data_IF_276639606642
#
_entry.id   IF_276639606642
#
_cell.length_a   1.000
_cell.length_b   1.000
_cell.length_c   1.000
_cell.angle_alpha   90.00
_cell.angle_beta   90.00
_cell.angle_gamma   90.00
#
_symmetry.space_group_name_H-M   'P 1'
#
loop_
_entity.id
_entity.type
_entity.pdbx_description
1 polymer ?
#
# COMPACT_ATOMS: atom_id res chain seq x y z
N UNK A 1 18.66 -15.43 -11.67
CA UNK A 1 20.15 -15.04 -10.35
C UNK A 1 20.37 -13.79 -10.80
N UNK A 2 19.67 -12.57 -9.92
CA UNK A 2 20.04 -11.28 -9.92
C UNK A 2 19.92 -10.99 -8.38
N UNK A 3 21.27 -11.30 -8.04
CA UNK A 3 21.48 -10.72 -6.37
C UNK A 3 21.30 -9.15 -6.55
N UNK A 4 20.52 -8.63 -6.27
CA UNK A 4 20.63 -7.20 -6.02
C UNK A 4 20.77 -6.67 -4.56
N UNK A 5 21.86 -6.49 -4.18
CA UNK A 5 21.54 -5.75 -2.21
C UNK A 5 20.64 -4.44 -2.44
N UNK A 6 19.94 -4.38 -1.39
CA UNK A 6 18.71 -3.73 -1.03
C UNK A 6 17.81 -4.40 -0.45
N UNK A 7 17.54 -3.89 0.65
CA UNK A 7 15.81 -3.97 1.17
C UNK A 7 15.10 -3.63 0.44
N UNK A 8 14.23 -3.86 -0.45
CA UNK A 8 13.56 -3.64 -1.51
C UNK A 8 11.82 -4.75 -0.32
N UNK A 9 11.63 -4.57 0.56
CA UNK A 9 10.69 -5.15 1.33
C UNK A 9 9.07 -4.55 0.47
N UNK A 10 8.66 -6.19 0.01
CA UNK A 10 6.85 -6.10 -0.06
C UNK A 10 6.21 -5.60 1.14
N UNK A 11 6.38 -3.89 0.92
CA UNK A 11 5.65 -3.63 1.85
C UNK A 11 4.02 -4.08 2.12
N UNK A 12 4.04 -4.01 3.21
CA UNK A 12 2.18 -4.60 3.27
C UNK A 12 1.94 -3.13 2.51
N UNK A 13 0.30 -3.62 1.57
CA UNK A 13 -0.02 -2.72 0.96
C UNK A 13 -1.02 -2.24 2.46
N UNK A 14 -0.85 -1.96 2.86
CA UNK A 14 -1.74 -1.12 4.04
C UNK A 14 -2.65 -0.09 3.19
N UNK A 15 -4.19 0.50 3.63
CA UNK A 15 -5.19 0.84 2.89
C UNK A 15 -4.38 2.25 2.47
N UNK A 16 -2.98 3.00 2.65
CA UNK A 16 -2.32 3.98 2.44
C UNK A 16 -2.42 3.81 0.79
N UNK A 17 -1.88 2.92 0.51
CA UNK A 17 -0.80 2.64 -1.01
C UNK A 17 -2.30 2.71 -2.30
N UNK A 18 -4.32 2.58 -1.77
CA UNK A 18 -4.66 3.09 -2.32
C UNK A 18 -5.44 4.00 -2.26
N UNK A 19 -5.30 4.88 -1.14
CA UNK A 19 -5.16 6.27 -1.08
C UNK A 19 -4.28 7.27 -1.49
N UNK A 20 -3.02 6.40 -1.89
CA UNK A 20 -2.17 7.51 -2.11
C UNK A 20 -2.26 7.93 -3.55
N UNK A 21 -2.94 7.12 -4.27
CA UNK A 21 -3.44 7.57 -6.11
C UNK A 21 -3.96 8.42 -6.24
N UNK A 22 -5.08 9.28 -5.05
CA UNK A 22 -6.31 9.74 -5.08
C UNK A 22 -6.03 11.13 -4.06
N UNK A 23 -4.91 11.39 -3.67
CA UNK A 23 -5.30 12.81 -2.74
C UNK A 23 -4.39 14.01 -3.40
N UNK A 24 -5.28 14.89 -3.68
CA UNK A 24 -4.81 16.28 -4.14
C UNK A 24 -5.88 17.11 -5.05
N UNK A 25 -6.48 17.53 -4.61
CA UNK A 25 -7.40 18.70 -5.72
C UNK A 25 -7.38 20.02 -5.29
N UNK A 26 -6.86 21.21 -5.84
CA UNK A 26 -7.10 23.14 -6.43
C UNK A 26 -6.09 23.73 -5.04
N UNK A 27 -5.15 23.54 -6.29
CA UNK A 27 -4.45 25.19 -6.01
C UNK A 27 -3.67 25.34 -7.92
N UNK A 28 -5.25 25.71 -8.64
CA UNK A 28 -4.52 26.34 -9.95
C UNK A 28 -3.92 27.68 -10.03
N UNK A 29 -2.83 27.73 -9.65
CA UNK A 29 -1.66 28.67 -10.14
C UNK A 29 -0.45 29.01 -10.88
N UNK A 30 -0.59 29.84 -11.65
CA UNK A 30 0.19 29.88 -13.02
C UNK A 30 1.81 29.94 -12.72
N UNK A 31 1.92 28.96 -13.38
CA UNK A 31 3.66 28.60 -13.43
C UNK A 31 3.78 28.53 -14.96
N UNK A 32 4.19 29.45 -15.80
CA UNK A 32 4.46 29.34 -17.43
C UNK A 32 5.54 28.52 -17.00
N UNK A 33 5.53 27.45 -17.70
CA UNK A 33 6.26 26.23 -18.66
C UNK A 33 5.16 25.79 -19.57
N UNK A 34 5.64 25.97 -20.70
CA UNK A 34 4.92 25.68 -22.34
C UNK A 34 4.78 24.30 -22.55
N UNK A 35 4.83 23.56 -21.43
CA UNK A 35 4.19 21.89 -21.51
C UNK A 35 2.53 21.35 -21.28
N UNK A 36 1.68 22.42 -21.12
CA UNK A 36 0.74 21.66 -20.67
C UNK A 36 0.07 21.21 -22.13
N UNK A 37 -0.13 19.81 -21.59
CA UNK A 37 -0.95 19.00 -22.57
C UNK A 37 -0.59 18.53 -24.06
N UNK A 38 0.69 18.02 -23.91
CA UNK A 38 1.34 17.62 -25.16
C UNK A 38 2.46 16.14 -23.73
N UNK A 39 1.93 15.17 -25.05
CA UNK A 39 2.60 14.12 -24.85
C UNK A 39 3.60 13.98 -24.86
N UNK A 40 4.68 13.35 -23.79
CA UNK A 40 6.47 13.58 -23.62
C UNK A 40 6.76 12.09 -24.35
N UNK A 41 7.79 12.25 -25.57
CA UNK A 41 8.88 11.29 -25.47
C UNK A 41 9.80 10.96 -25.01
N UNK A 42 9.90 9.49 -24.82
CA UNK A 42 11.00 8.90 -24.51
C UNK A 42 11.36 8.24 -25.05
N UNK A 43 12.81 8.00 -24.64
CA UNK A 43 14.11 7.31 -25.50
C UNK A 43 14.65 6.22 -25.16
N UNK A 44 14.70 4.93 -25.83
CA UNK A 44 15.46 4.24 -25.01
C UNK A 44 17.21 3.97 -26.00
N UNK A 45 17.93 4.54 -25.44
CA UNK A 45 19.32 4.39 -25.99
C UNK A 45 19.93 3.50 -26.35
N UNK A 46 19.77 2.05 -25.79
CA UNK A 46 19.80 0.75 -26.08
C UNK A 46 19.52 0.17 -27.16
N UNK A 47 18.42 0.19 -27.69
CA UNK A 47 17.30 -0.21 -28.73
C UNK A 47 17.01 0.89 -29.96
N UNK A 48 17.45 2.23 -29.37
CA UNK A 48 17.12 3.49 -30.60
C UNK A 48 15.74 3.59 -30.48
N UNK A 49 14.49 3.45 -29.72
CA UNK A 49 13.33 3.01 -30.15
C UNK A 49 12.62 4.17 -28.96
N UNK A 50 11.68 4.86 -30.15
CA UNK A 50 11.14 5.83 -29.05
C UNK A 50 9.55 5.62 -28.30
N UNK A 51 9.20 6.10 -27.48
CA UNK A 51 7.59 5.89 -26.65
C UNK A 51 7.42 6.85 -26.76
N UNK A 52 5.84 7.05 -26.30
CA UNK A 52 5.26 8.38 -26.74
C UNK A 52 4.23 8.23 -25.00
N UNK A 53 4.33 9.14 -24.10
CA UNK A 53 3.32 9.11 -22.95
C UNK A 53 2.94 10.34 -23.14
N UNK A 54 1.42 9.59 -22.90
CA UNK A 54 0.45 10.66 -22.10
C UNK A 54 -0.31 10.28 -21.17
N UNK A 55 -0.15 9.21 -20.47
CA UNK A 55 -0.42 9.04 -19.52
C UNK A 55 -0.30 9.58 -18.00
N UNK A 56 1.37 10.80 -17.95
CA UNK A 56 1.21 11.61 -17.11
C UNK A 56 -0.07 12.36 -16.82
N UNK A 57 -0.73 12.62 -18.53
CA UNK A 57 -1.68 13.79 -18.14
C UNK A 57 -2.84 13.86 -17.80
N UNK A 58 -2.93 12.41 -16.62
CA UNK A 58 -4.06 11.62 -15.53
C UNK A 58 -3.49 11.53 -14.30
N UNK A 59 -1.96 12.46 -14.40
CA UNK A 59 -1.33 12.50 -13.09
C UNK A 59 -2.06 13.50 -11.97
N UNK A 60 -2.23 12.79 -10.87
CA UNK A 60 -3.44 13.87 -9.97
C UNK A 60 -2.20 14.52 -8.54
N UNK A 61 -1.07 13.88 -8.41
CA UNK A 61 -0.40 13.75 -7.26
C UNK A 61 0.50 15.13 -7.94
N UNK A 62 0.77 16.21 -7.35
CA UNK A 62 1.56 16.86 -7.09
C UNK A 62 3.11 16.15 -6.82
N UNK A 63 3.95 15.97 -8.15
CA UNK A 63 5.23 15.84 -7.38
C UNK A 63 5.80 17.19 -6.56
N UNK A 64 7.02 16.51 -6.00
CA UNK A 64 7.59 17.47 -5.25
C UNK A 64 8.39 18.74 -5.62
N UNK A 65 9.36 18.22 -7.26
CA UNK A 65 9.78 18.97 -7.70
C UNK A 65 9.23 20.23 -8.55
N UNK A 66 10.04 21.27 -8.27
CA UNK A 66 10.02 22.85 -8.58
C UNK A 66 10.74 22.82 -9.71
N UNK A 67 11.29 23.98 -10.03
CA UNK A 67 13.01 24.84 -10.78
C UNK A 67 14.22 23.30 -10.20
N UNK A 68 14.10 22.61 -8.94
CA UNK A 68 15.21 21.68 -8.76
C UNK A 68 14.30 20.42 -8.90
N UNK A 69 15.02 19.36 -9.07
CA UNK A 69 14.88 17.45 -9.25
C UNK A 69 14.94 17.56 -7.97
N UNK A 70 13.73 16.49 -7.12
CA UNK A 70 13.78 16.15 -5.89
C UNK A 70 13.45 14.70 -6.17
N UNK A 71 13.88 13.81 -7.66
CA UNK A 71 14.02 12.65 -7.80
C UNK A 71 14.25 11.62 -7.04
N UNK A 72 15.42 11.81 -6.45
CA UNK A 72 16.40 11.03 -5.45
C UNK A 72 15.73 10.58 -3.55
N UNK A 73 15.10 11.74 -3.43
CA UNK A 73 14.37 11.60 -2.05
C UNK A 73 13.96 10.36 -1.77
N UNK A 74 13.63 9.79 -1.25
CA UNK A 74 13.38 8.36 -0.70
C UNK A 74 11.58 8.79 -0.13
N UNK A 75 11.51 9.67 0.70
CA UNK A 75 9.95 9.61 1.36
C UNK A 75 9.73 11.54 0.89
N UNK A 76 9.50 11.48 -0.24
CA UNK A 76 8.77 12.78 -0.73
C UNK A 76 7.88 13.03 -0.19
N UNK A 77 7.22 14.50 0.60
CA UNK A 77 6.13 14.82 0.84
C UNK A 77 5.09 14.04 -0.04
N UNK A 78 4.61 14.14 -1.04
CA UNK A 78 3.57 14.04 -2.00
C UNK A 78 3.32 12.28 -2.69
N UNK A 79 4.33 11.26 -1.15
CA UNK A 79 4.39 10.14 -1.63
C UNK A 79 3.63 9.43 -0.13
N UNK A 80 3.52 10.41 0.98
CA UNK A 80 3.26 10.18 1.91
C UNK A 80 1.61 10.60 2.31
N UNK A 81 0.68 10.05 2.46
CA UNK A 81 -0.95 9.96 3.19
C UNK A 81 -0.51 10.71 4.55
N UNK A 82 -1.51 11.66 4.17
CA UNK A 82 -1.64 12.52 5.11
C UNK A 82 -2.11 12.20 5.75
N UNK A 83 -1.63 11.97 7.56
CA UNK A 83 -2.97 11.88 8.83
C UNK A 83 -3.83 12.96 8.86
N UNK A 84 -5.10 12.50 8.51
CA UNK A 84 -6.07 13.21 8.24
C UNK A 84 -6.55 13.29 9.96
N UNK A 85 -6.85 14.13 10.74
CA UNK A 85 -7.48 14.52 11.95
C UNK A 85 -9.07 14.44 11.29
N UNK A 86 -9.66 14.48 10.70
CA UNK A 86 -10.98 15.14 9.80
C UNK A 86 -10.93 14.75 8.51
N UNK A 87 -12.55 13.56 8.34
CA UNK A 87 -12.81 13.32 6.67
C UNK A 87 -12.88 14.20 5.89
N UNK A 88 -12.75 13.86 4.51
CA UNK A 88 -12.14 14.38 3.00
C UNK A 88 -13.75 14.88 3.24
N UNK A 89 -13.65 15.97 3.06
CA UNK A 89 -14.68 16.98 2.34
C UNK A 89 -15.86 16.06 1.27
N UNK A 90 -17.12 16.24 1.75
CA UNK A 90 -17.82 15.16 0.17
C UNK A 90 -17.74 15.88 -0.58
N UNK A 91 -17.50 16.95 -1.20
CA UNK A 91 -16.97 17.32 -2.50
C UNK A 91 -15.96 16.60 -3.29
N UNK A 92 -14.77 16.89 -2.41
CA UNK A 92 -13.41 16.35 -2.78
C UNK A 92 -13.61 14.56 -3.24
N UNK A 93 -14.08 14.11 -2.28
CA UNK A 93 -14.62 12.62 -2.34
C UNK A 93 -15.26 12.26 -3.59
N UNK A 94 -16.73 12.78 -3.80
CA UNK A 94 -17.22 13.19 -5.34
C UNK A 94 -16.81 12.67 -5.93
N UNK A 95 -15.79 13.97 -6.11
CA UNK A 95 -15.10 14.17 -7.57
C UNK A 95 -13.86 13.31 -7.90
N UNK A 96 -13.09 12.32 -7.03
CA UNK A 96 -12.13 11.18 -6.85
C UNK A 96 -13.13 9.81 -6.90
N UNK A 97 -14.34 10.00 -5.94
CA UNK A 97 -15.45 8.49 -6.59
C UNK A 97 -15.65 8.64 -7.64
N UNK A 98 -16.17 10.39 -8.73
CA UNK A 98 -16.61 9.88 -10.24
C UNK A 98 -15.43 9.32 -11.35
N UNK A 99 -14.46 9.91 -10.66
CA UNK A 99 -12.89 9.70 -11.56
C UNK A 99 -12.80 8.07 -11.47
N UNK A 100 -13.04 7.50 -10.38
CA UNK A 100 -12.31 5.93 -9.86
C UNK A 100 -13.65 5.07 -10.96
N UNK A 101 -14.77 4.85 -10.45
CA UNK A 101 -16.08 4.63 -10.63
C UNK A 101 -15.40 5.10 -12.72
N UNK A 102 -15.68 6.06 -13.28
CA UNK A 102 -15.00 6.03 -14.71
C UNK A 102 -14.00 5.29 -15.18
N UNK A 103 -12.87 4.78 -14.39
CA UNK A 103 -12.04 4.02 -14.95
C UNK A 103 -12.29 2.60 -14.74
N UNK A 104 -12.70 2.70 -13.36
CA UNK A 104 -13.58 0.88 -13.51
C UNK A 104 -14.06 0.51 -14.70
N UNK A 105 -15.15 1.42 -15.23
CA UNK A 105 -16.67 1.22 -15.92
C UNK A 105 -15.44 1.56 -17.27
N UNK A 106 -14.84 2.58 -17.85
CA UNK A 106 -13.78 2.01 -19.44
C UNK A 106 -13.31 0.51 -18.91
N UNK A 107 -12.45 0.10 -17.61
CA UNK A 107 -12.10 -0.95 -18.29
C UNK A 107 -13.06 -2.50 -18.48
N UNK A 108 -14.36 -2.32 -18.25
CA UNK A 108 -14.78 -3.43 -18.44
C UNK A 108 -15.65 -2.85 -19.47
N UNK A 109 -15.76 -2.05 -20.37
CA UNK A 109 -16.46 -1.88 -21.77
C UNK A 109 -17.63 -0.59 -21.55
N UNK A 110 -18.11 -0.54 -20.32
CA UNK A 110 -19.18 -0.31 -19.38
C UNK A 110 -19.23 1.66 -19.14
N UNK A 111 -18.14 2.16 -19.51
CA UNK A 111 -18.14 3.95 -19.35
C UNK A 111 -19.52 4.33 -20.17
N UNK A 112 -20.20 5.39 -19.44
CA UNK A 112 -21.59 5.96 -19.75
C UNK A 112 -22.69 4.91 -19.96
N UNK A 113 -22.49 3.82 -19.41
CA UNK A 113 -23.73 2.87 -19.33
C UNK A 113 -25.19 3.67 -18.14
N UNK A 114 -25.84 2.71 -18.28
CA UNK A 114 -27.09 2.81 -17.12
C UNK A 114 -26.53 2.65 -16.00
N UNK A 115 -25.66 1.40 -16.34
CA UNK A 115 -25.39 0.94 -14.93
C UNK A 115 -24.11 2.01 -14.23
N UNK A 116 -23.44 2.43 -14.88
CA UNK A 116 -22.47 3.42 -14.76
C UNK A 116 -23.05 4.81 -13.93
N UNK A 117 -23.72 5.28 -14.87
CA UNK A 117 -24.72 6.52 -14.02
C UNK A 117 -25.45 6.16 -12.72
N UNK A 118 -25.99 4.88 -12.95
CA UNK A 118 -26.79 4.09 -11.68
C UNK A 118 -25.82 4.64 -10.34
N UNK A 119 -24.71 3.24 -10.51
CA UNK A 119 -23.83 3.48 -9.40
C UNK A 119 -23.40 4.83 -9.06
N UNK A 120 -22.97 5.93 -10.39
CA UNK A 120 -22.72 7.34 -9.81
C UNK A 120 -23.71 7.58 -8.67
N UNK A 121 -25.12 7.59 -8.99
CA UNK A 121 -25.69 8.12 -8.04
C UNK A 121 -26.15 7.35 -6.60
N UNK A 122 -25.93 6.15 -6.73
CA UNK A 122 -25.86 5.42 -5.46
C UNK A 122 -25.08 5.47 -4.36
N UNK A 123 -23.38 5.77 -5.22
CA UNK A 123 -22.80 6.88 -4.24
C UNK A 123 -22.94 8.01 -3.51
N UNK A 124 -23.35 8.94 -4.85
CA UNK A 124 -23.78 10.24 -4.36
C UNK A 124 -24.78 9.99 -2.71
N UNK A 125 -25.75 9.44 -3.12
CA UNK A 125 -26.42 9.09 -2.09
C UNK A 125 -26.11 8.70 -0.79
N UNK A 126 -25.20 7.65 -0.92
CA UNK A 126 -24.35 7.11 0.30
C UNK A 126 -23.65 8.21 0.96
N UNK A 127 -22.73 8.87 -0.13
CA UNK A 127 -21.90 9.82 0.47
C UNK A 127 -22.70 11.57 1.41
N UNK A 128 -23.94 11.87 0.77
CA UNK A 128 -24.69 12.41 1.47
C UNK A 128 -25.09 11.76 2.16
N UNK A 129 -25.71 10.47 2.52
CA UNK A 129 -26.26 9.70 4.21
C UNK A 129 -25.21 9.80 5.02
N UNK A 130 -24.06 9.49 4.57
CA UNK A 130 -23.36 8.65 5.33
C UNK A 130 -21.87 9.27 5.55
N UNK A 131 -21.59 10.09 4.92
CA UNK A 131 -19.99 11.18 4.70
C UNK A 131 -18.85 10.36 3.95
N UNK A 132 -18.93 8.60 3.18
CA UNK A 132 -18.69 7.81 2.79
C UNK A 132 -19.72 7.17 1.90
N UNK A 133 -18.41 6.47 0.87
CA UNK A 133 -19.25 4.99 0.33
C UNK A 133 -18.52 3.70 0.47
N UNK A 134 -19.06 2.77 0.18
CA UNK A 134 -18.91 1.54 0.21
C UNK A 134 -18.12 0.58 -1.36
N UNK A 135 -16.98 0.54 -1.71
CA UNK A 135 -16.83 -0.21 -3.05
C UNK A 135 -17.65 -1.56 -2.83
N UNK A 136 -17.98 -1.90 -4.46
CA UNK A 136 -18.37 -3.39 -4.52
C UNK A 136 -16.78 -4.40 -4.56
N UNK A 137 -17.23 -5.43 -4.34
CA UNK A 137 -16.26 -6.49 -4.79
C UNK A 137 -15.54 -6.56 -6.07
N UNK A 138 -15.73 -5.82 -7.06
CA UNK A 138 -15.02 -6.04 -8.50
C UNK A 138 -14.66 -4.74 -8.32
N UNK A 139 -15.14 -3.52 -7.97
CA UNK A 139 -14.45 -2.07 -7.15
C UNK A 139 -12.87 -2.10 -6.90
N UNK A 140 -13.50 -2.88 -5.61
CA UNK A 140 -12.50 -3.28 -4.44
C UNK A 140 -11.24 -4.18 -5.75
N UNK A 141 -11.35 -5.27 -6.04
CA UNK A 141 -10.30 -5.57 -6.77
C UNK A 141 -9.69 -4.94 -8.30
N UNK A 142 -10.18 -4.33 -8.59
CA UNK A 142 -10.26 -3.40 -9.47
C UNK A 142 -8.99 -2.75 -9.01
N UNK A 143 -9.50 -2.02 -8.26
CA UNK A 143 -8.92 -0.77 -7.09
C UNK A 143 -7.31 -1.39 -6.87
N UNK A 144 -7.48 -2.36 -6.14
CA UNK A 144 -6.16 -3.27 -5.80
C UNK A 144 -5.39 -3.31 -6.80
N UNK A 145 -5.43 -4.44 -7.92
CA UNK A 145 -4.39 -4.65 -9.32
C UNK A 145 -3.89 -2.97 -9.59
N UNK A 146 -4.93 -1.87 -9.68
CA UNK A 146 -4.71 -1.08 -10.17
C UNK A 146 -3.87 -0.05 -9.63
N UNK A 147 -4.12 -0.33 -8.66
CA UNK A 147 -2.75 0.56 -7.58
C UNK A 147 -1.62 -0.43 -7.37
N UNK A 148 -1.33 -1.67 -7.23
CA UNK A 148 0.12 -1.90 -8.01
C UNK A 148 0.60 -1.91 -9.46
N UNK A 149 -0.39 -1.67 -10.05
CA UNK A 149 0.03 -1.74 -11.65
C UNK A 149 0.35 -0.08 -12.13
N UNK A 150 0.04 0.89 -10.91
CA UNK A 150 0.34 2.32 -10.91
C UNK A 150 1.84 2.57 -10.05
N UNK A 151 1.97 1.55 -8.91
CA UNK A 151 3.02 1.72 -7.89
C UNK A 151 4.80 2.22 -9.15
N UNK A 152 5.05 3.22 -9.22
CA UNK A 152 6.66 3.60 -9.85
C UNK A 152 7.60 2.97 -9.41
N UNK A 153 8.01 2.66 -8.07
CA UNK A 153 8.91 2.10 -7.42
C UNK A 153 8.51 0.35 -7.67
N UNK A 154 7.73 0.08 -8.19
CA UNK A 154 7.88 -1.93 -8.31
C UNK A 154 7.99 -2.02 -9.49
N UNK A 155 9.43 -2.98 -9.60
CA UNK A 155 9.60 -3.24 -10.87
C UNK A 155 8.88 -4.72 -11.09
N UNK A 156 8.06 -5.52 -10.19
CA UNK A 156 7.08 -7.00 -10.59
C UNK A 156 5.82 -6.53 -11.00
N UNK A 157 5.50 -5.36 -11.61
CA UNK A 157 4.27 -4.95 -12.49
C UNK A 157 3.84 -5.49 -13.38
N UNK A 158 4.46 -6.30 -14.52
CA UNK A 158 4.22 -6.94 -15.06
C UNK A 158 3.31 -7.95 -14.52
N UNK A 159 3.19 -8.73 -13.26
CA UNK A 159 2.18 -9.48 -12.92
C UNK A 159 1.38 -8.70 -12.07
N UNK A 160 0.75 -7.44 -12.34
CA UNK A 160 -0.20 -6.66 -11.46
C UNK A 160 -1.66 -7.48 -11.48
N UNK A 161 -2.29 -7.87 -13.14
CA UNK A 161 -3.78 -8.59 -13.02
C UNK A 161 -3.78 -9.76 -12.25
N UNK A 162 -2.31 -10.55 -11.97
CA UNK A 162 -2.56 -11.47 -11.10
C UNK A 162 -2.61 -11.50 -9.35
N UNK A 163 -3.09 -10.48 -9.01
CA UNK A 163 -3.11 -10.29 -7.78
C UNK A 163 -4.53 -11.00 -7.13
N UNK A 164 -3.90 -11.92 -6.01
CA UNK A 164 -5.57 -12.37 -5.05
C UNK A 164 -5.46 -10.95 -3.95
N UNK A 165 -7.15 -10.74 -4.15
CA UNK A 165 -7.14 -9.83 -3.28
C UNK A 165 -8.24 -10.59 -2.01
N UNK A 166 -8.11 -10.65 -0.68
CA UNK A 166 -8.52 -11.16 0.24
C UNK A 166 -9.34 -9.69 0.68
N UNK A 167 -10.90 -9.62 0.81
CA UNK A 167 -11.56 -8.86 1.47
C UNK A 167 -11.62 -9.06 2.80
N UNK A 168 -11.06 -8.30 3.74
CA UNK A 168 -11.46 -8.45 5.16
C UNK A 168 -12.22 -6.98 5.70
N UNK A 169 -12.46 -6.35 5.14
CA UNK A 169 -13.80 -5.19 5.03
C UNK A 169 -14.53 -5.25 6.48
N UNK A 170 -14.70 -6.61 6.71
CA UNK A 170 -15.70 -6.34 7.92
C UNK A 170 -14.58 -7.32 8.82
N UNK A 171 -13.84 -7.57 8.96
CA UNK A 171 -12.79 -7.37 10.55
C UNK A 171 -13.32 -6.60 11.49
N UNK A 172 -13.48 -6.79 12.39
CA UNK A 172 -13.77 -5.67 13.78
C UNK A 172 -12.62 -5.68 15.06
N UNK A 173 -12.12 -6.50 15.05
CA UNK A 173 -10.90 -6.80 16.04
C UNK A 173 -9.74 -7.26 15.63
N UNK A 174 -8.16 -6.93 16.31
CA UNK A 174 -7.19 -7.33 16.43
C UNK A 174 -6.65 -8.88 16.15
N UNK A 175 -7.43 -9.73 16.70
CA UNK A 175 -7.63 -11.09 16.66
C UNK A 175 -8.17 -11.54 14.98
N UNK A 176 -9.36 -11.11 14.33
CA UNK A 176 -9.89 -10.90 13.29
C UNK A 176 -8.49 -10.69 12.49
N UNK A 177 -8.13 -9.43 12.36
CA UNK A 177 -6.68 -9.16 11.77
C UNK A 177 -5.57 -10.24 11.30
N UNK A 178 -5.14 -10.69 12.92
CA UNK A 178 -4.21 -11.52 12.57
C UNK A 178 -4.49 -12.92 12.01
N UNK A 179 -5.94 -13.36 12.14
CA UNK A 179 -6.19 -14.19 11.19
C UNK A 179 -6.04 -14.04 10.30
N UNK A 180 -6.80 -13.18 9.33
CA UNK A 180 -6.57 -12.62 8.28
C UNK A 180 -4.95 -12.65 7.36
N UNK A 181 -3.94 -12.27 8.50
CA UNK A 181 -2.91 -12.12 7.85
C UNK A 181 -2.44 -13.41 8.00
N UNK A 182 -2.36 -14.27 9.15
CA UNK A 182 -2.12 -16.09 9.14
C UNK A 182 -2.43 -16.53 7.91
N UNK A 183 -3.87 -16.18 7.49
CA UNK A 183 -4.22 -17.02 6.18
C UNK A 183 -3.89 -16.57 4.55
N UNK A 184 -3.60 -14.93 4.84
CA UNK A 184 -2.66 -13.63 3.89
C UNK A 184 -0.82 -15.03 4.04
N UNK A 185 -0.29 -14.94 4.85
CA UNK A 185 1.21 -15.47 4.99
C UNK A 185 1.21 -16.76 4.34
N UNK A 186 0.20 -17.95 4.76
CA UNK A 186 0.05 -19.21 4.17
C UNK A 186 -0.21 -19.29 2.73
N UNK A 187 -1.43 -18.45 2.42
CA UNK A 187 -1.79 -18.05 0.83
C UNK A 187 -0.57 -17.49 -0.10
N UNK A 188 0.21 -16.77 0.33
CA UNK A 188 1.67 -16.10 -0.58
C UNK A 188 2.52 -16.90 -0.78
N UNK A 189 2.69 -17.45 0.98
CA UNK A 189 4.05 -18.69 1.07
C UNK A 189 3.78 -19.50 -0.42
N UNK A 190 2.60 -20.52 0.51
CA UNK A 190 2.27 -21.69 -1.01
C UNK A 190 3.61 -22.34 -0.94
N UNK A 191 4.08 -23.15 -0.05
CA UNK A 191 5.07 -23.91 0.25
C UNK A 191 6.30 -23.76 -0.84
N UNK A 192 6.99 -22.76 -0.83
CA UNK A 192 7.95 -22.23 -1.81
C UNK A 192 7.73 -21.43 -3.12
N UNK A 193 6.28 -21.94 -3.65
CA UNK A 193 5.72 -21.20 -4.94
C UNK A 193 4.87 -20.14 -4.74
N UNK A 194 5.40 -18.60 -4.16
CA UNK A 194 5.26 -17.90 -3.73
C UNK A 194 4.04 -16.64 -4.67
N UNK A 195 3.01 -16.72 -4.71
CA UNK A 195 1.53 -15.38 -4.97
C UNK A 195 1.87 -14.58 -4.44
N UNK A 196 0.90 -13.77 -4.93
CA UNK A 196 1.01 -12.07 -4.85
C UNK A 196 -0.77 -12.08 -4.48
N UNK A 197 -0.73 -11.64 -3.16
CA UNK A 197 -1.88 -11.47 -2.43
C UNK A 197 -2.05 -9.98 -1.46
N UNK A 198 -2.94 -9.49 -1.54
CA UNK A 198 -3.00 -8.42 -0.83
C UNK A 198 -4.75 -8.62 0.10
N UNK A 199 -4.65 -8.18 1.65
CA UNK A 199 -5.54 -8.51 2.60
C UNK A 199 -5.82 -7.04 2.60
N UNK A 200 -7.32 -6.64 2.44
CA UNK A 200 -7.68 -5.28 2.55
C UNK A 200 -8.64 -4.98 3.97
N UNK A 201 -8.30 -4.34 4.68
CA UNK A 201 -8.91 -4.28 5.70
C UNK A 201 -9.85 -3.41 5.66
N UNK A 202 -11.09 -2.68 6.94
CA UNK A 202 -11.81 -1.98 6.63
C UNK A 202 -11.26 0.28 6.59
N UNK A 203 -12.08 0.37 5.62
CA UNK A 203 -11.19 1.75 5.19
C UNK A 203 -11.37 2.72 6.59
N UNK A 204 -10.34 3.67 6.25
CA UNK A 204 -10.77 5.14 7.45
C UNK A 204 -12.50 5.41 7.60
N UNK A 205 -13.29 5.66 8.98
CA UNK A 205 -13.85 6.33 8.88
C UNK A 205 -13.61 7.37 9.65
N UNK A 206 -14.99 8.46 9.37
CA UNK A 206 -15.37 9.23 10.55
C UNK A 206 -15.46 9.28 11.81
N UNK A 207 -14.47 9.51 13.12
CA UNK A 207 -14.72 9.35 14.25
C UNK A 207 -14.14 8.31 15.45
N UNK A 208 -13.55 7.56 14.47
CA UNK A 208 -12.86 6.29 14.86
C UNK A 208 -11.36 6.39 14.15
N UNK A 209 -10.46 5.65 14.94
CA UNK A 209 -8.96 5.59 14.54
C UNK A 209 -8.57 4.42 14.03
N UNK A 210 -7.37 4.30 12.85
CA UNK A 210 -7.35 3.43 12.04
C UNK A 210 -7.12 2.19 12.22
N UNK A 211 -7.93 1.20 11.34
CA UNK A 211 -6.94 -0.16 11.37
C UNK A 211 -5.40 -0.26 10.92
N UNK A 212 -4.69 -0.39 12.12
CA UNK A 212 -3.19 -0.39 11.42
C UNK A 212 -2.75 -1.56 11.57
N UNK A 213 -1.13 -2.02 10.91
CA UNK A 213 -0.28 -2.87 11.31
C UNK A 213 0.91 -1.95 11.39
N UNK A 214 1.56 -1.74 12.95
CA UNK A 214 2.95 -1.22 12.82
C UNK A 214 4.07 -1.76 12.26
N UNK A 215 3.99 -3.05 12.29
CA UNK A 215 4.97 -3.85 11.57
C UNK A 215 5.09 -3.29 9.87
N UNK A 216 6.38 -2.96 9.64
CA UNK A 216 6.67 -2.40 7.94
C UNK A 216 6.50 -3.26 7.35
N UNK A 217 6.33 -4.87 7.69
CA UNK A 217 6.84 -6.21 6.76
C UNK A 217 6.27 -7.24 7.53
N UNK A 218 5.14 -8.01 6.90
CA UNK A 218 4.71 -9.38 8.20
C UNK A 218 5.70 -10.18 8.62
N UNK A 219 7.07 -10.70 7.97
CA UNK A 219 7.89 -11.03 8.66
C UNK A 219 9.23 -10.42 8.26
N UNK A 220 9.37 -10.04 9.39
CA UNK A 220 10.80 -9.28 9.65
C UNK A 220 11.56 -9.35 11.22
N UNK A 221 13.26 -10.08 10.76
CA UNK A 221 13.56 -10.28 11.69
C UNK A 221 13.93 -8.85 13.08
N UNK A 222 14.25 -9.58 14.07
CA UNK A 222 14.35 -8.30 15.64
C UNK A 222 15.83 -8.18 15.05
N UNK A 223 15.89 -6.27 16.00
CA UNK A 223 17.42 -6.32 16.24
C UNK A 223 17.49 -6.04 18.01
N UNK A 224 18.43 -6.50 18.39
CA UNK A 224 19.10 -5.80 19.96
C UNK A 224 20.23 -5.61 19.54
N UNK A 225 20.07 -4.10 20.44
CA UNK A 225 21.15 -3.30 20.93
C UNK A 225 22.26 -3.70 22.48
N UNK A 226 23.46 -4.30 22.06
CA UNK A 226 23.74 -4.79 23.41
C UNK A 226 24.25 -3.62 24.45
N UNK A 227 25.42 -4.03 25.10
CA UNK A 227 25.73 -3.01 25.80
C UNK A 227 26.86 -2.15 25.39
N UNK A 228 27.59 -3.11 24.59
CA UNK A 228 29.08 -2.65 23.49
C UNK A 228 28.15 -1.45 22.45
N UNK A 229 27.23 -1.31 22.60
CA UNK A 229 26.50 -0.68 20.93
C UNK A 229 26.33 -1.29 19.76
N UNK A 230 26.76 -2.80 19.81
CA UNK A 230 26.97 -3.34 18.53
C UNK A 230 25.56 -3.33 18.77
N UNK A 231 24.96 -4.30 17.84
CA UNK A 231 23.76 -4.49 16.89
C UNK A 231 23.98 -6.21 17.01
N UNK A 232 22.77 -7.02 17.30
CA UNK A 232 22.60 -8.48 17.40
C UNK A 232 21.12 -8.61 16.34
N UNK A 233 20.94 -8.86 15.34
CA UNK A 233 19.91 -9.48 14.37
C UNK A 233 20.25 -8.14 13.77
N UNK A 234 18.85 -7.56 13.43
CA UNK A 234 18.40 -6.73 11.80
C UNK A 234 18.75 -5.25 12.74
N UNK A 235 19.79 -4.39 11.93
CA UNK A 235 19.40 -2.94 12.20
C UNK A 235 18.24 -2.26 12.21
N UNK A 236 17.79 -2.99 11.60
CA UNK A 236 16.86 -2.25 11.70
C UNK A 236 15.02 -2.55 11.74
N UNK A 237 15.53 -3.67 12.20
CA UNK A 237 14.51 -4.05 13.66
C UNK A 237 14.53 -3.61 15.04
N UNK A 238 15.17 -2.66 15.35
CA UNK A 238 15.58 -2.40 16.74
C UNK A 238 14.93 -1.85 17.68
N UNK A 239 14.31 -0.71 16.76
CA UNK A 239 12.93 0.12 17.35
C UNK A 239 12.02 -0.30 17.17
N UNK A 240 11.61 -1.53 16.60
CA UNK A 240 10.09 -1.99 16.53
C UNK A 240 10.67 -3.21 17.50
N UNK A 241 11.94 -3.88 17.62
CA UNK A 241 11.72 -4.55 18.52
C UNK A 241 11.55 -4.46 20.01
N UNK A 242 12.16 -3.26 20.53
CA UNK A 242 12.19 -2.28 21.43
C UNK A 242 10.65 -1.96 21.85
N UNK A 243 9.92 -1.51 21.31
CA UNK A 243 8.45 -1.07 21.25
C UNK A 243 7.66 -3.11 21.52
N UNK A 244 8.25 -3.91 20.61
CA UNK A 244 7.45 -5.44 20.94
C UNK A 244 7.75 -5.58 22.37
N UNK A 245 9.06 -5.46 23.25
CA UNK A 245 9.51 -6.38 24.59
C UNK A 245 8.91 -5.08 24.98
N UNK A 246 8.41 -3.81 25.41
CA UNK A 246 7.27 -2.68 25.82
C UNK A 246 6.55 -3.13 26.06
N UNK A 247 5.63 -3.68 25.02
CA UNK A 247 3.98 -4.61 25.26
C UNK A 247 4.70 -5.84 25.35
N UNK A 248 5.69 -6.66 26.18
CA UNK A 248 5.39 -7.76 26.72
C UNK A 248 6.20 -8.68 25.84
N UNK A 249 6.98 -9.03 24.96
CA UNK A 249 7.49 -9.84 24.31
C UNK A 249 8.67 -10.25 24.84
N UNK A 250 9.08 -10.94 24.72
CA UNK A 250 9.90 -12.10 25.84
C UNK A 250 11.52 -12.72 24.65
N UNK A 251 11.51 -11.63 24.20
CA UNK A 251 12.65 -12.99 23.14
C UNK A 251 13.57 -13.53 23.24
N UNK A 252 13.97 -14.37 22.19
CA UNK A 252 15.56 -15.23 22.22
C UNK A 252 16.54 -14.46 21.93
N UNK A 253 16.69 -13.36 21.87
CA UNK A 253 17.36 -12.85 21.49
C UNK A 253 18.87 -13.87 20.89
N UNK A 254 18.61 -14.37 19.42
CA UNK A 254 18.96 -14.70 18.45
C UNK A 254 19.53 -13.84 17.06
N UNK A 255 20.03 -13.85 16.47
CA UNK A 255 20.26 -13.17 14.96
C UNK A 255 19.25 -13.32 13.73
N UNK A 256 18.04 -14.21 14.25
CA UNK A 256 16.94 -14.24 12.99
C UNK A 256 15.64 -14.82 13.62
N UNK A 257 15.85 -13.96 14.90
CA UNK A 257 14.15 -14.22 15.45
C UNK A 257 13.01 -12.81 14.85
N UNK A 258 12.13 -13.91 14.50
CA UNK A 258 11.08 -13.39 14.03
C UNK A 258 10.30 -12.18 14.91
N UNK A 259 10.22 -11.03 14.81
CA UNK A 259 9.24 -10.16 15.32
C UNK A 259 7.88 -10.76 15.13
N UNK A 260 7.27 -10.23 16.23
CA UNK A 260 5.96 -10.59 16.45
C UNK A 260 4.94 -9.55 15.74
N UNK A 261 3.62 -8.72 15.17
CA UNK A 261 3.14 -8.40 14.46
C UNK A 261 1.91 -7.42 15.76
N UNK A 262 2.34 -6.70 15.63
CA UNK A 262 1.58 -5.19 16.18
C UNK A 262 0.91 -4.82 15.05
N UNK A 263 -0.67 -5.17 15.97
CA UNK A 263 -2.14 -5.37 15.25
C UNK A 263 -2.90 -4.06 15.79
N UNK A 264 -3.09 -2.79 15.29
CA UNK A 264 -4.24 -2.29 16.27
C UNK A 264 -5.98 -2.21 15.31
N UNK A 265 -6.48 -2.45 15.83
CA UNK A 265 -8.06 -2.19 15.49
C UNK A 265 -9.25 -1.22 15.71
N UNK A 266 -9.36 -0.08 15.00
CA UNK A 266 -9.94 0.53 15.31
C UNK A 266 -9.17 1.54 16.36
N UNK A 267 -10.28 2.29 16.94
CA UNK A 267 -10.36 2.65 18.62
C UNK A 267 -9.59 1.76 19.76
N UNK A 268 -9.30 0.80 19.57
CA UNK A 268 -8.74 -0.47 20.31
C UNK A 268 -7.11 0.16 20.65
N UNK A 269 -6.78 -0.51 21.57
CA UNK A 269 -4.68 -0.51 21.88
C UNK A 269 -4.08 -1.36 21.21
N UNK A 270 -3.29 -1.27 20.48
CA UNK A 270 -2.02 -1.94 19.93
C UNK A 270 -2.08 -3.24 20.73
N UNK A 271 -2.23 -4.90 20.22
CA UNK A 271 -2.15 -5.83 20.70
C UNK A 271 -0.59 -6.42 19.86
N UNK A 272 -0.16 -6.83 20.72
CA UNK A 272 1.16 -8.41 20.16
C UNK A 272 0.42 -9.30 19.70
N UNK A 273 1.30 -10.25 18.76
CA UNK A 273 0.56 -11.93 18.19
C UNK A 273 1.89 -12.25 17.41
N UNK A 274 2.45 -13.17 17.96
CA UNK A 274 3.16 -14.47 17.85
C UNK A 274 2.94 -15.04 16.48
N UNK A 275 3.73 -14.50 15.50
CA UNK A 275 3.28 -15.60 13.86
C UNK A 275 3.83 -16.85 14.36
N UNK A 276 2.64 -17.77 14.02
CA UNK A 276 3.26 -19.69 14.18
C UNK A 276 4.21 -19.81 13.31
N UNK A 277 5.70 -20.56 13.56
CA UNK A 277 6.72 -20.76 13.06
C UNK A 277 6.09 -21.22 11.92
N UNK A 278 5.26 -22.39 11.84
CA UNK A 278 4.75 -23.30 10.73
C UNK A 278 4.58 -22.82 9.23
N UNK A 279 4.31 -21.43 9.48
CA UNK A 279 3.75 -20.29 8.27
C UNK A 279 5.00 -19.53 7.79
N UNK A 280 5.94 -19.78 8.33
CA UNK A 280 7.31 -19.29 7.97
C UNK A 280 8.53 -19.52 7.33
N UNK A 281 8.28 -19.25 5.91
CA UNK A 281 9.38 -19.99 5.19
C UNK A 281 10.28 -18.89 4.94
N UNK A 282 11.57 -20.11 5.96
CA UNK A 282 12.76 -19.70 5.93
C UNK A 282 13.60 -20.84 4.76
N UNK A 283 14.51 -19.59 4.40
CA UNK A 283 15.93 -20.47 3.23
C UNK A 283 17.45 -20.47 3.96
N UNK A 284 17.56 -21.44 4.44
CA UNK A 284 19.35 -21.26 4.95
C UNK A 284 20.51 -21.44 3.89
N UNK A 285 20.95 -20.18 3.84
CA UNK A 285 21.94 -19.52 2.77
C UNK A 285 23.01 -20.42 2.91
N UNK A 286 23.41 -21.11 1.57
CA UNK A 286 24.18 -21.97 1.29
C UNK A 286 25.37 -21.41 -0.07
N UNK A 287 26.04 -21.63 -0.58
CA UNK A 287 26.99 -21.32 -1.40
C UNK A 287 26.94 -22.41 -2.15
N UNK A 288 26.75 -22.18 -3.49
CA UNK A 288 26.47 -23.81 -4.45
C UNK A 288 27.74 -24.19 -4.53
N UNK A 289 29.02 -23.47 -3.95
CA UNK A 289 30.50 -24.11 -3.85
C UNK A 289 31.28 -23.55 -3.10
#
# INVERSE_FOLDING_TARGET
>A
MCLGVGGWGWGVITDQSIELSFCSVAAQMDLGLSCVGRAVILHNWLSGTESRDSLHLKATVDVSCSSACLGSQMMPPGHVAPSRSSPRAAEELLVLARRFLSLYFDSINRLDSDAHRARVREVELEVEETGSYQLHDMELIFGAKTAWRNAPRCMGRIQWSKLQVFDARDCITTQDMYNCICNHIKYATHRGNIRSVVTIFPQRTHGRQDFRIWNSQFIRYAGYRQPDNSIQGDPMGVELAEICMELGWHPPRGNFDVLPLILQAADGEPELFTIPPEIILEVPLRHPK
#
